data_IF_889382679256
#
_entry.id   IF_889382679256
#
_cell.length_a   1.000
_cell.length_b   1.000
_cell.length_c   1.000
_cell.angle_alpha   90.00
_cell.angle_beta   90.00
_cell.angle_gamma   90.00
#
_symmetry.space_group_name_H-M   'P 1'
#
loop_
_entity.id
_entity.type
_entity.pdbx_description
1 polymer ?
#
# COMPACT_ATOMS: atom_id res chain seq x y z
N UNK A 1 0.27 -44.02 -35.16
CA UNK A 1 -0.55 -42.83 -34.06
C UNK A 1 0.52 -43.26 -32.98
N UNK A 2 1.91 -42.34 -32.91
CA UNK A 2 2.53 -42.18 -31.80
C UNK A 2 1.77 -42.21 -30.11
N UNK A 3 1.74 -42.78 -29.31
CA UNK A 3 0.80 -42.95 -27.98
C UNK A 3 1.68 -41.70 -27.12
N UNK A 4 1.77 -40.79 -26.61
CA UNK A 4 2.08 -39.78 -25.79
C UNK A 4 2.66 -40.77 -24.47
N UNK A 5 3.49 -40.73 -23.76
CA UNK A 5 4.05 -41.32 -22.65
C UNK A 5 3.35 -40.76 -21.58
N UNK A 6 2.89 -41.14 -20.26
CA UNK A 6 2.35 -41.13 -19.57
C UNK A 6 2.62 -39.25 -18.91
N UNK A 7 4.34 -39.78 -18.72
CA UNK A 7 5.44 -38.62 -18.24
C UNK A 7 5.57 -37.20 -19.26
N UNK A 8 4.92 -37.61 -20.18
CA UNK A 8 4.52 -36.15 -21.03
C UNK A 8 3.47 -35.51 -20.65
N UNK A 9 2.25 -36.44 -20.45
CA UNK A 9 1.00 -35.71 -20.61
C UNK A 9 1.24 -35.22 -18.76
N UNK A 10 1.98 -35.57 -17.86
CA UNK A 10 1.78 -35.40 -16.26
C UNK A 10 2.79 -33.88 -16.67
N UNK A 11 4.01 -33.89 -17.06
CA UNK A 11 4.94 -32.49 -17.24
C UNK A 11 3.98 -31.42 -17.87
N UNK A 12 3.14 -31.90 -19.11
CA UNK A 12 2.01 -30.78 -19.49
C UNK A 12 1.11 -30.63 -18.39
N UNK A 13 0.55 -31.33 -18.06
CA UNK A 13 -0.22 -31.11 -16.74
C UNK A 13 0.51 -30.24 -15.52
N UNK A 14 1.44 -29.83 -15.36
CA UNK A 14 2.54 -29.44 -14.17
C UNK A 14 2.37 -27.92 -15.10
N UNK A 15 3.02 -27.92 -16.28
CA UNK A 15 3.27 -26.81 -16.87
C UNK A 15 1.76 -25.94 -17.39
N UNK A 16 0.86 -26.76 -17.13
CA UNK A 16 -0.56 -25.74 -17.45
C UNK A 16 -1.25 -25.49 -16.39
N UNK A 17 -0.98 -26.16 -14.95
CA UNK A 17 -1.50 -26.03 -13.93
C UNK A 17 -0.73 -24.66 -12.93
N UNK A 18 -0.09 -24.05 -13.52
CA UNK A 18 0.74 -22.46 -12.65
C UNK A 18 1.38 -23.16 -11.49
N UNK A 19 2.47 -22.10 -11.42
CA UNK A 19 3.24 -22.46 -10.17
C UNK A 19 2.48 -22.76 -8.89
N UNK A 20 2.63 -23.82 -8.04
CA UNK A 20 1.43 -24.32 -7.15
C UNK A 20 2.53 -23.02 -6.05
N UNK A 21 1.38 -22.58 -4.96
CA UNK A 21 1.73 -21.57 -4.33
C UNK A 21 3.18 -21.59 -3.56
N UNK A 22 3.53 -23.24 -3.24
CA UNK A 22 4.97 -23.44 -2.39
C UNK A 22 5.61 -23.62 -3.56
N UNK A 23 5.76 -22.99 -4.85
CA UNK A 23 7.26 -22.52 -5.83
C UNK A 23 7.14 -21.19 -5.72
N UNK A 24 6.55 -20.38 -5.11
CA UNK A 24 6.71 -19.15 -4.50
C UNK A 24 7.52 -18.69 -3.66
N UNK A 25 8.94 -18.17 -4.02
CA UNK A 25 9.77 -17.79 -2.65
C UNK A 25 9.05 -16.88 -2.24
N UNK A 26 9.25 -17.01 -0.47
CA UNK A 26 7.93 -16.26 -0.01
C UNK A 26 8.32 -14.56 0.10
N UNK A 27 7.30 -14.12 0.30
CA UNK A 27 7.52 -12.58 -0.46
C UNK A 27 8.36 -12.05 0.90
N UNK A 28 8.78 -10.85 0.24
CA UNK A 28 9.77 -10.08 0.86
C UNK A 28 9.06 -9.78 2.42
N UNK A 29 9.99 -9.23 3.05
CA UNK A 29 9.85 -8.77 4.80
C UNK A 29 9.41 -7.37 4.72
N UNK A 30 8.24 -7.06 5.19
CA UNK A 30 7.61 -5.41 5.00
C UNK A 30 8.69 -5.05 6.30
N UNK A 31 8.96 -3.56 5.83
CA UNK A 31 9.97 -3.09 6.93
C UNK A 31 9.36 -2.27 8.32
N UNK A 32 10.11 -2.95 9.16
CA UNK A 32 9.41 -2.31 10.11
C UNK A 32 7.92 -3.15 10.91
N UNK A 33 7.50 -4.61 10.34
CA UNK A 33 6.71 -5.35 10.77
C UNK A 33 7.70 -6.54 10.44
N UNK A 34 6.63 -7.61 11.71
CA UNK A 34 6.99 -8.94 11.93
C UNK A 34 6.90 -9.51 10.43
N UNK A 35 7.85 -10.99 10.47
CA UNK A 35 7.77 -11.84 9.25
C UNK A 35 6.26 -12.02 9.22
N UNK A 36 5.91 -12.60 10.37
CA UNK A 36 4.61 -13.17 10.39
C UNK A 36 3.11 -11.75 10.14
N UNK A 37 3.07 -10.86 10.39
CA UNK A 37 2.37 -9.64 10.02
C UNK A 37 2.51 -9.65 8.17
N UNK A 38 4.12 -9.22 7.88
CA UNK A 38 4.00 -9.16 6.49
C UNK A 38 3.53 -10.54 5.49
N UNK A 39 3.67 -11.83 6.44
CA UNK A 39 3.30 -13.18 5.65
C UNK A 39 1.45 -12.72 5.36
N UNK A 40 0.76 -11.87 6.58
CA UNK A 40 -0.66 -11.59 6.59
C UNK A 40 -1.32 -11.16 5.39
N UNK A 41 -0.40 -9.63 5.48
CA UNK A 41 -0.31 -8.86 4.29
C UNK A 41 -0.30 -9.43 3.04
N UNK A 42 0.67 -9.91 2.50
CA UNK A 42 1.14 -10.48 1.62
C UNK A 42 0.22 -11.43 1.24
N UNK A 43 -0.74 -12.36 2.17
CA UNK A 43 -1.87 -13.12 1.76
C UNK A 43 -2.91 -12.45 1.50
N UNK A 44 -3.25 -11.26 2.15
CA UNK A 44 -4.38 -10.38 1.93
C UNK A 44 -4.21 -9.74 0.59
N UNK A 45 -3.19 -9.13 0.68
CA UNK A 45 -2.90 -8.23 -1.13
C UNK A 45 -3.20 -9.62 -2.08
N UNK A 46 -2.87 -10.77 -1.93
CA UNK A 46 -2.64 -11.42 -3.06
C UNK A 46 -4.50 -12.32 -3.38
N UNK A 47 -5.06 -12.01 -2.25
CA UNK A 47 -6.47 -12.99 -2.19
C UNK A 47 -7.74 -11.42 -2.08
N UNK A 48 -6.91 -10.33 -2.76
CA UNK A 48 -8.49 -9.22 -2.28
C UNK A 48 -8.69 -8.85 -3.88
N UNK A 49 -10.02 -8.68 -3.58
CA UNK A 49 -10.59 -8.22 -4.76
C UNK A 49 -10.62 -6.59 -5.13
N UNK A 50 -10.05 -6.21 -4.12
CA UNK A 50 -10.12 -4.56 -4.40
C UNK A 50 -9.18 -4.08 -5.47
N UNK A 51 -9.22 -3.20 -6.50
CA UNK A 51 -8.43 -2.56 -7.27
C UNK A 51 -7.49 -1.77 -6.88
N UNK A 52 -7.32 -1.43 -6.26
CA UNK A 52 -6.30 -0.41 -5.36
C UNK A 52 -5.40 -1.62 -4.42
N UNK A 53 -5.75 -2.42 -3.75
CA UNK A 53 -4.80 -3.46 -3.12
C UNK A 53 -4.25 -4.68 -4.34
N UNK A 54 -3.26 -4.61 -4.34
CA UNK A 54 -2.06 -5.49 -5.07
C UNK A 54 -0.91 -6.23 -4.29
N UNK A 55 -0.33 -7.43 -4.66
CA UNK A 55 0.85 -7.64 -4.38
C UNK A 55 2.05 -6.44 -4.21
N UNK A 56 2.28 -6.57 -2.93
CA UNK A 56 3.48 -4.74 -2.33
C UNK A 56 2.72 -3.81 -2.06
N UNK A 57 1.75 -3.60 -2.04
CA UNK A 57 1.14 -2.14 -2.26
C UNK A 57 1.64 -1.84 -0.53
N UNK A 58 1.44 -2.60 0.14
CA UNK A 58 1.46 -1.87 1.37
C UNK A 58 2.61 -1.82 2.11
N UNK A 59 3.50 -2.26 1.34
CA UNK A 59 5.23 -1.82 1.64
C UNK A 59 5.24 -0.78 0.69
N UNK A 60 4.82 -0.52 -0.40
CA UNK A 60 5.17 0.95 -1.10
C UNK A 60 4.70 2.02 -0.42
N UNK A 61 2.63 1.86 0.09
CA UNK A 61 1.86 3.22 0.89
C UNK A 61 3.01 3.33 2.33
N UNK A 62 3.58 2.16 3.11
CA UNK A 62 4.41 2.83 4.12
C UNK A 62 5.38 3.87 3.94
N UNK A 63 6.03 2.95 2.78
CA UNK A 63 7.53 3.77 1.85
C UNK A 63 6.83 5.15 1.14
N UNK A 64 6.33 5.42 0.81
CA UNK A 64 5.34 6.27 0.48
C UNK A 64 5.01 7.32 1.00
N UNK A 65 4.12 7.08 2.48
CA UNK A 65 3.61 7.89 3.79
C UNK A 65 5.20 8.48 4.45
N UNK A 66 6.10 7.54 4.65
CA UNK A 66 7.20 7.36 4.75
C UNK A 66 8.42 8.70 4.48
N UNK A 67 8.43 8.70 3.01
CA UNK A 67 9.00 9.18 2.47
C UNK A 67 8.00 10.79 2.38
N UNK A 68 7.04 10.84 2.26
CA UNK A 68 6.67 11.99 2.54
C UNK A 68 6.68 12.83 3.76
N UNK A 69 7.05 12.32 4.99
CA UNK A 69 7.31 13.06 6.55
C UNK A 69 8.74 12.97 6.19
N UNK A 70 10.03 12.24 5.61
CA UNK A 70 11.07 12.25 6.02
C UNK A 70 11.79 13.49 5.94
N UNK A 71 11.98 14.44 4.60
CA UNK A 71 12.34 15.67 4.89
C UNK A 71 12.51 16.58 5.95
N UNK A 72 13.66 17.01 6.59
CA UNK A 72 13.64 17.68 7.98
C UNK A 72 12.92 19.51 7.18
N UNK A 73 12.69 19.89 8.55
CA UNK A 73 11.61 20.97 8.42
C UNK A 73 10.68 21.35 9.28
N UNK A 74 10.02 22.54 9.98
CA UNK A 74 9.16 23.17 10.17
C UNK A 74 8.44 23.54 9.88
N UNK A 75 8.31 23.68 8.47
CA UNK A 75 6.84 24.08 7.44
C UNK A 75 6.06 23.07 7.69
N UNK A 76 5.18 23.42 7.03
CA UNK A 76 3.92 22.21 7.13
C UNK A 76 3.56 22.02 5.74
N UNK A 77 3.64 20.77 5.70
CA UNK A 77 3.99 20.11 4.23
C UNK A 77 1.72 19.95 3.80
N UNK A 78 2.45 19.62 2.51
CA UNK A 78 0.73 19.65 1.80
C UNK A 78 0.95 18.16 1.19
N UNK A 79 -0.25 17.78 1.32
CA UNK A 79 -0.72 16.45 0.55
C UNK A 79 -1.19 16.88 -1.04
N UNK A 80 -0.64 16.65 -2.18
CA UNK A 80 -1.03 16.20 -3.34
C UNK A 80 -1.86 15.36 -4.04
N UNK A 81 -2.95 16.02 -5.09
CA UNK A 81 -3.80 14.93 -5.33
C UNK A 81 -2.75 14.52 -6.35
N UNK A 82 -3.24 13.52 -7.42
CA UNK A 82 -2.93 12.89 -8.37
C UNK A 82 -3.71 12.67 -9.07
N UNK A 83 -3.50 13.27 -10.55
CA UNK A 83 -4.74 13.78 -11.46
C UNK A 83 -4.95 12.47 -12.21
N UNK A 84 -3.94 11.14 -12.04
CA UNK A 84 -3.80 9.55 -12.94
C UNK A 84 -4.49 9.05 -11.80
N UNK A 85 -5.63 8.38 -12.46
CA UNK A 85 -6.65 7.45 -11.38
C UNK A 85 -6.14 5.66 -11.75
N UNK A 86 -4.97 5.73 -12.30
CA UNK A 86 -4.03 4.08 -12.24
C UNK A 86 -4.17 3.93 -10.75
N UNK A 87 -3.61 2.55 -10.72
CA UNK A 87 -3.53 1.99 -9.06
C UNK A 87 -1.59 2.49 -8.50
N UNK A 88 -1.24 2.48 -9.90
CA UNK A 88 0.52 2.65 -9.77
C UNK A 88 0.86 4.23 -8.99
N UNK A 89 -0.04 5.43 -9.95
CA UNK A 89 0.16 6.56 -9.54
C UNK A 89 -0.80 6.94 -8.19
N UNK A 90 -2.14 6.43 -7.79
CA UNK A 90 -2.56 6.86 -7.13
C UNK A 90 -1.96 7.09 -5.93
N UNK A 91 -0.94 6.15 -5.68
CA UNK A 91 0.17 5.77 -3.95
C UNK A 91 1.11 7.29 -4.44
N UNK A 92 0.70 8.12 -5.14
CA UNK A 92 1.91 9.34 -5.41
C UNK A 92 0.94 10.87 -4.24
N UNK A 93 -0.58 10.16 -4.06
CA UNK A 93 -0.52 11.16 -3.02
C UNK A 93 -0.99 10.16 -1.68
N UNK A 94 -0.36 10.85 -0.68
CA UNK A 94 -0.38 10.15 0.11
C UNK A 94 -1.59 9.85 1.31
N UNK A 95 -2.50 10.44 0.45
CA UNK A 95 -3.94 10.75 1.24
C UNK A 95 -4.41 9.20 0.92
N UNK A 96 -4.34 8.88 -0.75
CA UNK A 96 -4.46 7.73 -1.19
C UNK A 96 -3.90 6.68 -0.39
N UNK A 97 -2.37 6.48 -0.20
CA UNK A 97 -1.60 5.75 0.47
C UNK A 97 -2.21 5.07 2.20
N UNK A 98 -2.84 6.13 3.08
CA UNK A 98 -3.60 6.15 3.82
C UNK A 98 -4.84 5.52 4.01
N UNK A 99 -5.67 5.91 3.00
CA UNK A 99 -6.67 5.28 2.29
C UNK A 99 -6.16 3.37 1.98
N UNK A 100 -5.35 3.43 0.95
CA UNK A 100 -5.56 1.58 0.65
C UNK A 100 -4.34 0.86 2.65
N UNK A 101 -3.53 1.73 3.31
CA UNK A 101 -3.28 0.90 4.55
C UNK A 101 -4.56 0.69 5.22
N UNK A 102 -5.48 1.97 5.37
CA UNK A 102 -6.84 1.71 6.03
C UNK A 102 -7.59 0.40 5.16
N UNK A 103 -7.50 0.50 4.42
CA UNK A 103 -8.52 -1.45 3.57
C UNK A 103 -7.81 -2.35 4.44
N UNK A 104 -5.97 -2.20 3.66
CA UNK A 104 -5.45 -3.71 4.48
C UNK A 104 -5.47 -4.19 6.29
N UNK A 105 -5.93 -2.58 7.25
CA UNK A 105 -6.26 -2.84 8.58
C UNK A 105 -7.39 -3.38 8.70
N UNK A 106 -8.27 -3.34 7.89
CA UNK A 106 -10.12 -3.84 8.42
C UNK A 106 -10.14 -4.87 8.05
N UNK A 107 -9.25 -5.59 7.15
CA UNK A 107 -8.79 -7.25 6.59
C UNK A 107 -8.27 -7.92 6.98
N UNK A 108 -6.94 -7.49 7.99
CA UNK A 108 -6.01 -8.02 8.67
C UNK A 108 -6.43 -8.89 9.51
N UNK A 109 -6.23 -10.14 10.23
CA UNK A 109 -6.68 -11.05 11.89
C UNK A 109 -6.27 -9.64 12.99
N UNK A 110 -6.95 -10.02 13.61
CA UNK A 110 -6.27 -8.95 15.21
C UNK A 110 -5.22 -8.71 15.89
N UNK A 111 -4.36 -9.57 15.61
CA UNK A 111 -2.86 -9.38 16.58
C UNK A 111 -2.03 -9.17 15.21
N UNK A 112 -2.30 -9.07 14.13
CA UNK A 112 -1.40 -8.52 12.93
C UNK A 112 -1.74 -7.38 12.17
N UNK A 113 -3.19 -7.46 12.66
CA UNK A 113 -3.65 -5.35 12.35
C UNK A 113 -3.24 -4.46 13.29
N UNK A 114 -3.30 -5.33 15.09
CA UNK A 114 -2.08 -4.29 15.96
C UNK A 114 -1.38 -3.86 15.67
N UNK A 115 -0.23 -4.75 15.02
CA UNK A 115 0.95 -4.88 14.84
C UNK A 115 1.49 -3.53 13.77
N UNK A 116 0.20 -3.49 12.62
CA UNK A 116 0.38 -2.38 11.17
C UNK A 116 -0.47 -1.24 11.62
N UNK A 117 -1.13 -1.61 12.89
CA UNK A 117 -1.79 -0.05 13.29
C UNK A 117 -0.87 0.79 14.56
N UNK A 118 -0.05 -0.07 14.92
CA UNK A 118 1.05 1.23 15.60
C UNK A 118 1.98 1.70 14.93
N UNK A 119 2.32 0.96 13.71
CA UNK A 119 3.61 1.54 12.76
C UNK A 119 2.47 2.91 11.76
N UNK A 120 1.30 2.70 11.59
CA UNK A 120 0.58 3.50 10.90
C UNK A 120 0.15 4.56 11.74
N UNK A 121 -0.27 4.30 13.16
CA UNK A 121 -0.61 5.59 14.07
C UNK A 121 0.43 6.69 14.54
N UNK A 122 1.66 5.84 14.19
CA UNK A 122 3.22 7.00 14.30
C UNK A 122 2.63 8.20 12.80
N UNK A 123 3.15 7.28 12.36
CA UNK A 123 2.55 7.98 10.93
C UNK A 123 2.07 9.04 10.84
N UNK A 124 0.49 8.34 11.17
CA UNK A 124 -0.66 9.35 11.62
C UNK A 124 -0.70 10.57 12.58
N UNK A 125 0.37 10.27 13.44
CA UNK A 125 0.79 11.60 14.31
C UNK A 125 1.61 12.25 13.87
N UNK A 126 2.85 11.90 13.07
CA UNK A 126 3.74 12.89 12.50
C UNK A 126 3.11 13.66 11.20
N UNK A 127 2.20 12.91 10.74
CA UNK A 127 0.97 13.39 9.31
C UNK A 127 0.38 14.46 9.97
N UNK A 128 -0.40 14.33 11.41
CA UNK A 128 -1.53 15.42 11.98
C UNK A 128 -0.25 16.88 12.37
N UNK A 129 1.20 16.51 12.75
CA UNK A 129 1.83 17.24 13.44
C UNK A 129 2.08 18.50 11.85
N UNK A 130 2.64 17.47 11.07
CA UNK A 130 3.36 18.20 9.93
C UNK A 130 2.23 18.61 8.87
N UNK A 131 1.21 18.45 9.11
CA UNK A 131 0.04 19.08 7.71
C UNK A 131 -1.41 19.94 8.52
N UNK A 132 -1.61 20.98 7.89
CA UNK A 132 -2.72 21.86 8.56
C UNK A 132 -3.66 21.44 8.07
N UNK A 133 -5.00 21.62 8.87
CA UNK A 133 -6.26 21.31 8.39
C UNK A 133 -6.88 22.52 7.81
N UNK A 134 -7.81 21.84 6.75
CA UNK A 134 -8.43 22.38 5.87
C UNK A 134 -9.79 23.30 6.67
N UNK A 135 -10.15 24.28 7.29
CA UNK A 135 -11.40 24.65 7.66
C UNK A 135 -12.70 24.33 6.84
N UNK A 136 -12.57 24.31 5.55
CA UNK A 136 -13.54 23.94 4.45
C UNK A 136 -13.62 22.45 3.96
N UNK A 137 -13.20 22.25 4.28
CA UNK A 137 -12.98 20.99 3.85
C UNK A 137 -14.62 20.13 4.42
N UNK A 138 -15.02 19.12 3.24
CA UNK A 138 -16.36 18.69 3.88
C UNK A 138 -15.92 17.28 4.96
N UNK A 139 -16.58 17.34 6.12
CA UNK A 139 -16.42 17.13 7.71
C UNK A 139 -17.35 15.12 7.11
N UNK A 140 -17.67 15.02 6.44
CA UNK A 140 -18.13 13.41 6.19
C UNK A 140 -16.46 12.87 5.25
N UNK A 141 -15.81 13.73 4.97
CA UNK A 141 -14.39 13.30 4.69
C UNK A 141 -13.28 12.59 5.74
N UNK A 142 -12.56 11.72 5.21
CA UNK A 142 -11.68 10.89 6.71
C UNK A 142 -10.91 11.77 6.84
N UNK A 143 -10.18 11.94 8.01
CA UNK A 143 -9.39 12.81 8.64
C UNK A 143 -8.35 13.60 8.07
N UNK A 144 -7.34 12.95 7.51
CA UNK A 144 -6.47 12.80 6.56
C UNK A 144 -6.75 13.27 5.14
N UNK A 145 -7.78 13.32 4.83
CA UNK A 145 -8.21 14.22 3.62
C UNK A 145 -9.05 15.96 4.35
N UNK A 146 -9.38 15.86 5.18
CA UNK A 146 -9.58 17.23 5.52
C UNK A 146 -8.19 18.27 5.85
N UNK A 147 -7.05 18.09 4.92
CA UNK A 147 -6.51 18.87 5.20
C UNK A 147 -5.56 19.55 3.90
N UNK A 148 -5.04 20.45 3.98
CA UNK A 148 -4.58 21.72 2.94
C UNK A 148 -4.08 20.96 2.10
N UNK A 149 -4.68 21.15 0.78
CA UNK A 149 -4.09 20.42 -0.58
C UNK A 149 -2.72 21.80 -0.75
N UNK A 150 -2.11 21.11 -1.36
CA UNK A 150 -0.38 21.80 -2.23
C UNK A 150 -1.09 22.31 -3.53
N UNK A 151 -0.77 23.27 -4.19
CA UNK A 151 -1.22 23.39 -5.55
C UNK A 151 -0.09 22.54 -6.48
N UNK A 152 -1.16 21.61 -7.13
CA UNK A 152 -0.25 20.94 -7.62
C UNK A 152 1.00 21.22 -8.89
N UNK A 153 1.02 22.47 -9.18
CA UNK A 153 2.16 23.12 -9.69
C UNK A 153 3.60 23.58 -9.27
N UNK A 154 2.95 23.92 -7.84
CA UNK A 154 4.62 24.06 -7.53
C UNK A 154 5.56 22.78 -7.23
N UNK A 155 4.68 21.22 -7.19
CA UNK A 155 6.29 20.36 -7.68
C UNK A 155 6.34 19.89 -8.79
N UNK A 156 6.49 21.02 -10.03
CA UNK A 156 6.91 20.52 -11.36
C UNK A 156 8.40 21.09 -11.32
N UNK A 157 8.64 22.24 -10.47
CA UNK A 157 9.69 23.26 -10.38
C UNK A 157 10.74 22.07 -9.99
N UNK A 158 11.11 20.71 -10.98
CA UNK A 158 12.58 20.52 -10.86
C UNK A 158 13.73 21.49 -11.03
N UNK A 159 14.05 21.72 -10.17
CA UNK A 159 16.19 22.05 -10.49
C UNK A 159 16.69 21.01 -10.92
#
# INVERSE_FOLDING_TARGET
MPRRRPGSLRAAQWLRQGARWWDTPAPDRIHGLSARTSLAVHRHEALSADYFVFPGVTDHALRRYEAFLRPAGRKPRYPYGDDCGCRGCSLRDVRHARDVLGTVLRNLPPRDRAELARTVAALDAEYRARTLPDPLADRRLRWWHRRLQGCPFTQSGRT
#
